data_IF_402647068705
#
_entry.id   IF_402647068705
#
_cell.length_a   1.000
_cell.length_b   1.000
_cell.length_c   1.000
_cell.angle_alpha   90.00
_cell.angle_beta   90.00
_cell.angle_gamma   90.00
#
_symmetry.space_group_name_H-M   'P 1'
#
loop_
_entity.id
_entity.type
_entity.pdbx_description
1 polymer ?
#
# COMPACT_ATOMS: atom_id res chain seq x y z
N UNK A 1 5.43 -8.73 -17.60
CA UNK A 1 4.37 -7.21 -16.88
C UNK A 1 4.59 -6.87 -15.56
N UNK A 2 4.62 -6.33 -14.66
CA UNK A 2 4.77 -5.42 -13.72
C UNK A 2 2.87 -5.72 -13.10
N UNK A 3 2.71 -6.69 -11.95
CA UNK A 3 1.96 -7.10 -10.79
C UNK A 3 1.62 -5.43 -10.17
N UNK A 4 2.26 -4.56 -10.26
CA UNK A 4 2.38 -3.32 -9.47
C UNK A 4 3.77 -2.36 -8.86
N UNK A 5 4.09 -1.18 -9.11
CA UNK A 5 4.45 -0.40 -8.27
C UNK A 5 5.08 -0.37 -7.05
N UNK A 6 5.59 -0.59 -6.08
CA UNK A 6 5.45 -0.80 -4.96
C UNK A 6 6.83 0.32 -4.30
N UNK A 7 6.35 1.06 -3.61
CA UNK A 7 7.31 2.14 -2.87
C UNK A 7 7.59 1.25 -1.26
N UNK A 8 8.50 0.77 -0.27
CA UNK A 8 8.75 0.44 0.94
C UNK A 8 9.70 1.56 1.37
N UNK A 9 9.24 2.05 2.47
CA UNK A 9 9.79 3.59 3.02
C UNK A 9 10.24 2.10 4.58
N UNK A 10 11.66 1.98 5.41
CA UNK A 10 12.09 1.20 6.38
C UNK A 10 13.47 1.84 6.43
N UNK A 11 13.72 2.00 7.48
CA UNK A 11 15.21 2.47 7.92
C UNK A 11 15.93 1.47 7.76
N UNK A 12 15.51 -0.22 8.08
CA UNK A 12 15.75 -1.05 8.27
C UNK A 12 16.16 -2.26 6.72
N UNK A 13 16.01 -1.74 5.54
CA UNK A 13 15.32 -2.00 4.04
C UNK A 13 16.37 -3.58 4.13
N UNK A 14 17.62 -3.05 4.99
CA UNK A 14 18.56 -4.39 4.50
C UNK A 14 18.60 -5.76 5.09
N UNK A 15 17.05 -5.65 6.22
CA UNK A 15 16.40 -6.98 6.72
C UNK A 15 15.71 -7.03 6.12
N UNK A 16 14.85 -6.63 4.79
CA UNK A 16 13.94 -6.93 4.35
C UNK A 16 13.76 -7.57 3.24
N UNK A 17 15.37 -7.93 2.99
CA UNK A 17 15.72 -8.21 1.23
C UNK A 17 15.04 -9.45 0.52
N UNK A 18 14.95 -10.74 1.72
CA UNK A 18 14.05 -11.26 1.19
C UNK A 18 12.54 -11.26 1.54
N UNK A 19 11.56 -10.74 1.76
CA UNK A 19 10.79 -10.02 1.57
C UNK A 19 10.74 -9.49 -0.30
N UNK A 20 11.39 -8.44 0.05
CA UNK A 20 11.64 -7.62 -1.35
C UNK A 20 12.17 -8.95 -2.40
N UNK A 21 12.64 -10.32 -2.43
CA UNK A 21 12.90 -10.72 -3.67
C UNK A 21 11.66 -11.45 -3.60
N UNK A 22 11.43 -11.85 -2.98
CA UNK A 22 9.85 -13.10 -2.98
C UNK A 22 8.74 -11.92 -3.32
N UNK A 23 8.62 -10.50 -3.52
CA UNK A 23 7.64 -9.96 -4.01
C UNK A 23 7.99 -9.64 -5.39
N UNK A 24 9.46 -9.34 -5.91
CA UNK A 24 10.17 -9.30 -6.48
C UNK A 24 9.70 -10.93 -7.83
N UNK A 25 9.59 -11.88 -7.40
CA UNK A 25 9.70 -12.70 -7.61
C UNK A 25 7.96 -12.99 -8.52
N UNK A 26 7.14 -12.04 -7.82
CA UNK A 26 5.76 -12.47 -7.99
C UNK A 26 5.42 -11.24 -8.41
N UNK A 27 6.51 -10.69 -9.53
CA UNK A 27 5.74 -9.72 -10.63
C UNK A 27 5.95 -8.40 -9.91
N UNK A 28 6.61 -7.57 -8.69
CA UNK A 28 6.02 -6.60 -8.15
C UNK A 28 7.51 -5.94 -8.78
N UNK A 29 7.48 -4.75 -8.72
CA UNK A 29 8.77 -3.87 -8.56
C UNK A 29 8.73 -3.01 -7.82
N UNK A 30 9.74 -3.23 -6.92
CA UNK A 30 9.74 -2.33 -5.27
C UNK A 30 10.81 -1.49 -5.76
N UNK A 31 10.36 -0.49 -4.97
CA UNK A 31 11.24 0.54 -5.00
C UNK A 31 11.57 0.78 -3.41
N UNK A 32 13.12 1.03 -2.95
CA UNK A 32 12.87 1.30 -1.62
C UNK A 32 13.73 2.39 -1.11
N UNK A 33 13.34 3.02 -0.45
CA UNK A 33 13.73 4.50 0.56
C UNK A 33 14.09 4.29 2.11
N UNK A 34 14.90 4.65 2.52
CA UNK A 34 15.27 4.34 4.34
C UNK A 34 14.49 5.77 5.23
N UNK A 35 14.18 6.33 4.43
CA UNK A 35 13.52 7.80 5.57
C UNK A 35 12.07 8.74 4.80
N UNK A 36 11.08 9.18 5.40
CA UNK A 36 10.20 9.65 4.78
C UNK A 36 10.77 10.72 3.80
N UNK A 37 11.44 11.35 4.04
CA UNK A 37 12.09 12.47 3.80
C UNK A 37 11.78 12.29 1.52
N UNK A 38 13.50 10.91 1.50
CA UNK A 38 12.86 10.24 0.46
C UNK A 38 12.26 9.83 -0.09
N UNK A 39 11.06 9.56 1.06
CA UNK A 39 9.41 8.84 0.08
C UNK A 39 9.03 10.13 -0.30
N UNK A 40 8.45 10.76 0.56
CA UNK A 40 8.20 12.12 0.09
C UNK A 40 8.76 12.31 -1.47
N UNK A 41 10.21 12.84 -1.56
CA UNK A 41 10.73 12.92 -3.18
C UNK A 41 10.16 11.83 -4.17
N UNK A 42 10.11 10.65 -3.98
CA UNK A 42 10.11 9.76 -4.52
C UNK A 42 8.19 9.90 -5.02
N UNK A 43 7.29 9.94 -3.99
CA UNK A 43 5.87 10.12 -4.60
C UNK A 43 5.55 11.45 -5.33
N UNK A 44 6.45 12.21 -5.38
CA UNK A 44 6.39 13.52 -6.34
C UNK A 44 7.25 13.28 -7.86
N UNK A 45 7.67 12.24 -7.87
CA UNK A 45 8.34 12.05 -9.42
C UNK A 45 7.25 10.68 -9.61
N UNK A 46 6.83 10.04 -9.17
CA UNK A 46 6.07 8.74 -9.96
C UNK A 46 4.81 8.72 -8.60
N UNK A 47 4.01 8.23 -9.38
CA UNK A 47 2.71 7.16 -8.82
C UNK A 47 3.14 5.51 -8.50
N UNK A 48 3.13 5.65 -6.93
CA UNK A 48 3.04 4.13 -6.91
C UNK A 48 1.50 3.24 -6.55
N UNK A 49 1.44 2.53 -6.85
CA UNK A 49 0.27 1.35 -6.63
C UNK A 49 -0.25 1.05 -5.13
N UNK A 50 1.49 1.16 -4.31
CA UNK A 50 0.96 0.65 -2.72
C UNK A 50 2.38 1.58 -2.26
N UNK A 51 2.12 1.80 -1.22
CA UNK A 51 3.42 2.37 -0.64
C UNK A 51 2.83 1.92 0.89
N UNK A 52 4.23 0.76 1.40
CA UNK A 52 4.56 0.46 3.00
C UNK A 52 5.43 1.24 3.48
N UNK A 53 4.70 1.33 4.95
CA UNK A 53 5.72 2.38 5.88
C UNK A 53 5.94 2.02 7.08
N UNK A 54 7.03 2.31 7.06
CA UNK A 54 7.30 2.20 9.16
C UNK A 54 7.08 3.21 9.99
N UNK A 55 6.74 3.30 10.87
CA UNK A 55 6.48 4.58 12.27
C UNK A 55 7.63 4.57 12.63
N UNK A 56 8.62 3.95 12.80
CA UNK A 56 9.88 4.18 13.41
C UNK A 56 11.11 4.81 12.58
N UNK A 57 11.34 5.67 12.25
CA UNK A 57 12.63 6.18 11.79
C UNK A 57 12.67 7.35 12.20
N UNK A 58 14.31 7.30 11.45
CA UNK A 58 15.05 8.69 11.85
C UNK A 58 14.34 9.53 11.18
N UNK A 59 14.27 10.99 11.49
CA UNK A 59 13.58 12.11 11.14
C UNK A 59 11.99 12.35 10.81
N UNK A 60 11.24 12.17 9.86
CA UNK A 60 9.91 12.16 9.77
C UNK A 60 9.59 10.96 10.22
N UNK A 61 8.46 10.60 10.97
CA UNK A 61 8.03 9.40 11.72
C UNK A 61 7.15 8.87 10.60
N UNK A 62 6.83 7.54 10.28
CA UNK A 62 5.66 6.87 9.49
C UNK A 62 4.39 7.93 9.47
N UNK A 63 3.75 8.35 10.32
CA UNK A 63 2.93 8.99 10.74
C UNK A 63 2.74 9.99 9.90
N UNK A 64 3.82 11.12 10.15
CA UNK A 64 4.04 12.23 9.32
C UNK A 64 4.07 11.80 7.70
N UNK A 65 4.86 11.24 7.73
CA UNK A 65 4.98 10.91 5.83
C UNK A 65 4.06 10.59 5.58
N UNK A 66 3.49 9.58 5.99
CA UNK A 66 2.02 9.22 5.91
C UNK A 66 1.27 10.16 5.66
N UNK A 67 0.77 11.68 5.88
CA UNK A 67 0.14 12.92 5.69
C UNK A 67 0.60 13.17 4.45
N UNK A 68 1.60 13.39 4.47
CA UNK A 68 2.26 13.67 3.13
C UNK A 68 2.44 13.07 1.88
N UNK A 69 2.69 11.83 1.88
CA UNK A 69 1.85 10.75 0.68
C UNK A 69 0.78 11.03 0.48
N UNK A 70 -0.28 11.14 1.31
CA UNK A 70 -1.83 11.27 0.80
C UNK A 70 -1.98 12.42 0.74
N UNK A 71 -1.21 13.86 0.79
CA UNK A 71 -1.65 15.14 0.31
C UNK A 71 -1.15 14.66 -1.26
N UNK A 72 -0.07 14.17 -1.74
CA UNK A 72 0.48 14.48 -2.82
C UNK A 72 -0.39 13.01 -3.59
N UNK A 73 -0.17 11.97 -3.19
CA UNK A 73 -1.03 10.88 -3.92
C UNK A 73 -2.49 10.54 -3.23
N UNK A 74 -3.40 10.79 -3.08
CA UNK A 74 -4.98 10.55 -2.64
C UNK A 74 -5.36 9.27 -2.42
N UNK A 75 -5.00 8.55 -3.39
CA UNK A 75 -5.76 7.51 -4.30
C UNK A 75 -4.56 6.15 -3.95
N UNK A 76 -3.37 6.83 -3.47
CA UNK A 76 -2.65 5.45 -3.67
C UNK A 76 -2.92 5.01 -1.95
N UNK A 77 -3.05 3.42 -2.18
CA UNK A 77 -2.86 2.93 -0.59
C UNK A 77 -1.86 2.88 -0.21
N UNK A 78 -1.90 3.37 1.57
CA UNK A 78 -0.69 3.13 1.95
C UNK A 78 -0.91 1.89 3.57
N UNK A 79 -0.35 1.11 3.51
CA UNK A 79 -0.21 -0.06 4.56
C UNK A 79 1.27 0.48 5.33
N UNK A 80 1.13 0.45 6.53
CA UNK A 80 1.65 0.68 8.01
C UNK A 80 2.55 -0.76 7.87
N UNK A 81 3.66 -0.83 7.77
CA UNK A 81 4.03 -2.27 8.16
C UNK A 81 5.72 -1.95 9.48
N UNK A 82 4.98 -2.48 10.27
CA UNK A 82 6.03 -1.42 11.70
C UNK A 82 5.75 -2.72 12.85
N UNK A 83 6.64 -2.32 13.82
CA UNK A 83 7.03 -3.02 15.24
C UNK A 83 5.57 -2.74 16.33
N UNK A 84 5.39 -0.93 15.79
CA UNK A 84 4.68 -0.17 16.48
C UNK A 84 3.39 -0.82 17.02
N UNK A 85 3.11 -1.56 18.23
CA UNK A 85 1.82 -1.71 18.42
C UNK A 85 0.81 -0.70 19.87
N UNK A 86 1.50 0.77 19.72
CA UNK A 86 1.08 1.66 20.45
C UNK A 86 -0.77 2.20 19.63
N UNK A 87 -1.27 1.64 20.35
CA UNK A 87 -2.69 1.96 20.24
C UNK A 87 -3.03 3.74 19.89
N UNK A 88 -2.33 4.74 20.42
CA UNK A 88 -2.41 6.04 19.55
C UNK A 88 -2.10 6.23 18.36
N UNK A 89 -0.72 5.20 18.18
CA UNK A 89 -0.37 5.30 16.85
C UNK A 89 -1.24 4.73 15.77
N UNK A 90 -1.85 3.23 16.14
CA UNK A 90 -2.92 2.56 15.21
C UNK A 90 -4.09 3.41 15.09
N UNK A 91 -4.06 4.00 16.12
CA UNK A 91 -5.69 5.09 16.18
C UNK A 91 -5.03 5.90 14.99
N UNK A 92 -4.21 6.99 14.76
CA UNK A 92 -4.02 7.83 14.09
C UNK A 92 -3.43 7.94 12.87
N UNK A 93 -3.23 6.95 12.49
CA UNK A 93 -2.50 5.35 11.49
C UNK A 93 -4.40 5.77 10.25
N UNK A 94 -5.89 4.94 11.53
CA UNK A 94 -6.65 4.69 10.73
C UNK A 94 -7.42 5.78 10.51
N UNK A 95 -7.27 6.90 11.49
CA UNK A 95 -8.19 7.77 10.88
C UNK A 95 -7.37 8.66 9.70
N UNK A 96 -5.96 8.59 9.36
CA UNK A 96 -5.46 8.67 8.19
C UNK A 96 -5.84 8.03 7.21
N UNK A 97 -6.85 7.04 7.48
CA UNK A 97 -7.68 6.39 5.99
C UNK A 97 -6.34 5.42 5.35
N UNK A 98 -5.37 4.79 6.56
CA UNK A 98 -4.92 3.34 5.44
C UNK A 98 -5.51 2.19 5.24
N UNK A 99 -4.56 1.60 4.57
CA UNK A 99 -5.43 0.19 3.66
C UNK A 99 -5.39 -0.65 4.69
N UNK A 100 -4.13 -1.19 5.36
CA UNK A 100 -3.63 -2.35 6.33
C UNK A 100 -2.60 -1.53 7.39
N UNK A 101 -2.51 -2.20 8.37
CA UNK A 101 -1.38 -2.34 9.28
C UNK A 101 -1.02 -3.45 10.15
N UNK A 102 0.36 -3.33 9.40
CA UNK A 102 0.70 -5.25 9.66
C UNK A 102 1.90 -4.78 10.87
N UNK A 103 2.08 -5.70 11.58
CA UNK A 103 2.99 -5.84 12.96
C UNK A 103 3.99 -6.58 12.61
N UNK A 104 5.14 -6.25 12.86
CA UNK A 104 6.56 -7.18 12.29
C UNK A 104 6.76 -8.28 13.59
N UNK A 105 7.32 -9.41 13.54
CA UNK A 105 7.73 -9.63 11.89
C UNK A 105 6.15 -10.20 11.15
N UNK A 106 6.72 -10.03 9.98
CA UNK A 106 5.55 -10.15 8.67
C UNK A 106 6.04 -11.07 8.45
N UNK A 107 4.89 -11.73 7.77
CA UNK A 107 5.18 -12.77 7.16
C UNK A 107 4.90 -12.24 5.40
N UNK A 108 5.92 -13.03 4.16
CA UNK A 108 6.01 -12.64 3.31
C UNK A 108 4.55 -12.74 2.06
N UNK A 109 4.17 -14.10 2.16
CA UNK A 109 2.71 -14.48 2.24
C UNK A 109 1.52 -13.32 2.49
N UNK A 110 1.63 -12.97 3.90
CA UNK A 110 0.76 -11.64 4.22
C UNK A 110 0.74 -10.52 3.40
N UNK A 111 1.74 -9.94 3.23
CA UNK A 111 2.14 -8.33 2.47
C UNK A 111 1.57 -9.41 1.16
N UNK A 112 1.65 -10.42 0.17
CA UNK A 112 1.06 -10.49 -1.02
C UNK A 112 -0.09 -10.29 -0.98
N UNK A 113 -0.93 -11.58 0.70
CA UNK A 113 -2.12 -11.16 0.02
C UNK A 113 -2.78 -9.61 0.26
N UNK A 114 -2.29 -8.60 1.07
CA UNK A 114 -1.91 -7.38 1.62
C UNK A 114 -2.55 -6.43 -0.04
N UNK A 115 -0.95 -6.63 -0.86
CA UNK A 115 -0.57 -6.12 -2.54
C UNK A 115 -2.26 -6.71 -2.94
N UNK A 116 -2.57 -7.75 -3.28
CA UNK A 116 -3.57 -8.52 -4.29
C UNK A 116 -4.59 -7.90 -3.86
N UNK A 117 -5.02 -7.94 -2.54
CA UNK A 117 -6.28 -6.75 -1.87
C UNK A 117 -6.42 -5.55 -2.35
N UNK A 118 -5.71 -4.85 -2.20
CA UNK A 118 -5.40 -3.40 -2.76
C UNK A 118 -5.13 -3.15 -4.00
N UNK A 119 -4.34 -3.68 -4.76
CA UNK A 119 -3.93 -3.43 -5.78
C UNK A 119 -5.24 -4.00 -6.78
N UNK A 120 -5.35 -5.08 -6.81
CA UNK A 120 -6.70 -5.87 -7.70
C UNK A 120 -7.81 -4.91 -7.34
N UNK A 121 -8.27 -4.56 -6.39
CA UNK A 121 -9.19 -3.54 -5.93
C UNK A 121 -9.79 -2.16 -7.10
N UNK A 122 -8.13 -1.60 -7.16
CA UNK A 122 -8.22 -0.65 -8.06
C UNK A 122 -8.20 -0.54 -9.46
N UNK A 123 -7.54 -1.65 -9.54
CA UNK A 123 -7.31 -2.12 -11.02
C UNK A 123 -9.17 -2.10 -11.38
N UNK A 124 -9.64 -3.26 -10.48
CA UNK A 124 -11.12 -3.27 -11.37
C UNK A 124 -12.30 -2.16 -11.32
N UNK A 125 -12.22 -1.28 -10.16
CA UNK A 125 -12.81 0.06 -10.20
C UNK A 125 -12.23 0.64 -11.48
N UNK A 126 -11.26 0.67 -11.67
CA UNK A 126 -10.43 1.84 -12.75
C UNK A 126 -10.85 0.87 -13.97
N UNK A 127 -10.98 -0.42 -14.20
CA UNK A 127 -11.81 -0.93 -15.54
C UNK A 127 -12.87 -0.67 -15.28
N UNK A 128 -14.29 -0.81 -14.55
CA UNK A 128 -15.13 -0.57 -14.75
C UNK A 128 -15.23 0.54 -15.38
N UNK A 129 -14.40 1.67 -14.55
CA UNK A 129 -15.02 3.25 -15.06
C UNK A 129 -14.18 3.57 -16.17
N UNK A 130 -13.40 2.99 -16.97
CA UNK A 130 -12.66 3.14 -18.14
C UNK A 130 -13.65 2.51 -19.23
N UNK A 131 -14.14 1.61 -19.11
CA UNK A 131 -14.72 0.63 -19.91
C UNK A 131 -15.93 1.17 -20.42
N UNK A 132 -16.46 2.00 -19.82
CA UNK A 132 -18.14 1.96 -20.24
C UNK A 132 -19.00 1.09 -20.95
N UNK A 133 -18.65 0.04 -20.06
CA UNK A 133 -19.51 -1.11 -20.32
C UNK A 133 -20.39 -1.52 -19.01
N UNK A 134 -22.05 -0.52 -19.35
CA UNK A 134 -22.63 -0.69 -18.63
C UNK A 134 -23.08 -2.53 -18.17
N UNK A 135 -23.09 -3.44 -19.23
CA UNK A 135 -23.30 -4.49 -19.07
C UNK A 135 -22.37 -5.25 -17.24
N UNK A 136 -20.95 -4.92 -17.75
CA UNK A 136 -20.16 -5.59 -16.80
C UNK A 136 -20.62 -4.65 -15.83
N UNK A 137 -20.81 -3.75 -15.47
CA UNK A 137 -20.73 -2.72 -14.34
C UNK A 137 -22.25 -3.51 -13.76
N UNK A 138 -23.00 -3.59 -14.46
CA UNK A 138 -24.44 -4.15 -13.91
C UNK A 138 -24.42 -5.69 -13.25
N UNK A 139 -23.68 -6.33 -14.37
CA UNK A 139 -23.27 -7.71 -13.26
C UNK A 139 -21.98 -7.45 -12.20
N UNK A 140 -21.36 -6.83 -12.14
CA UNK A 140 -20.84 -6.63 -11.02
C UNK A 140 -21.20 -6.30 -10.06
N UNK A 141 -22.60 -5.41 -10.24
CA UNK A 141 -23.24 -5.25 -8.79
C UNK A 141 -24.13 -5.65 -8.80
N UNK A 142 -24.43 -6.49 -9.46
CA UNK A 142 -25.74 -7.82 -8.87
C UNK A 142 -25.21 -8.77 -8.40
N UNK A 143 -23.61 -8.91 -8.53
CA UNK A 143 -22.46 -10.07 -7.79
C UNK A 143 -22.42 -9.75 -6.20
N UNK A 144 -22.08 -8.28 -6.10
CA UNK A 144 -22.16 -7.44 -4.95
C UNK A 144 -23.46 -7.21 -3.88
N UNK A 145 -24.51 -6.95 -4.96
CA UNK A 145 -25.64 -6.82 -4.08
C UNK A 145 -26.05 -8.75 -3.82
N UNK A 146 -25.78 -9.58 -4.64
CA UNK A 146 -26.53 -10.94 -4.02
C UNK A 146 -25.60 -11.32 -2.90
N UNK A 147 -24.26 -10.81 -3.02
CA UNK A 147 -23.10 -11.31 -1.34
C UNK A 147 -23.44 -10.41 -0.59
N UNK A 148 -24.44 -9.22 -0.69
CA UNK A 148 -24.91 -8.54 0.78
C UNK A 148 -26.37 -8.65 1.28
N UNK A 149 -26.88 -9.62 0.71
CA UNK A 149 -27.92 -10.53 0.91
C UNK A 149 -27.92 -11.86 1.41
#
# INVERSE_FOLDING_TARGET
MSNGLLLWVDDEIELLKAHIIFLEKKGYNVTTVSNGADAIDECRKRTFDLVMLDEMMPGLTGLETLQKVKEIQPQTPVVMVTKSEEEDIMEQAIGSKIADYLIKPVNPSQILLTLKKNIHRREIVTEVTQSGYQQEYQQLSMQIAACNT
#
